data_IF_388857903341
#
_entry.id   IF_388857903341
#
_cell.length_a   1.000
_cell.length_b   1.000
_cell.length_c   1.000
_cell.angle_alpha   90.00
_cell.angle_beta   90.00
_cell.angle_gamma   90.00
#
_symmetry.space_group_name_H-M   'P 1'
#
loop_
_entity.id
_entity.type
_entity.pdbx_description
1 polymer ?
#
# COMPACT_ATOMS: atom_id res chain seq x y z
N UNK A 1 -19.01 -7.53 -23.36
CA UNK A 1 -18.64 -6.85 -22.70
C UNK A 1 -16.73 -6.69 -22.37
N UNK A 2 -16.46 -5.15 -22.66
CA UNK A 2 -15.42 -5.08 -22.25
C UNK A 2 -15.01 -4.60 -20.73
N UNK A 3 -14.44 -5.47 -20.11
CA UNK A 3 -14.21 -5.38 -18.63
C UNK A 3 -13.07 -4.39 -19.27
N UNK A 4 -13.71 -3.11 -18.36
CA UNK A 4 -12.67 -2.08 -18.18
C UNK A 4 -12.23 -2.88 -16.89
N UNK A 5 -11.50 -3.04 -16.53
CA UNK A 5 -10.26 -3.39 -15.65
C UNK A 5 -9.67 -2.23 -14.77
N UNK A 6 -10.32 -1.46 -14.39
CA UNK A 6 -10.13 -0.09 -13.24
C UNK A 6 -8.10 -0.88 -12.46
N UNK A 7 -7.66 -0.32 -12.81
CA UNK A 7 -6.54 -0.45 -11.78
C UNK A 7 -6.66 -0.44 -10.20
N UNK A 8 -6.14 -1.22 -9.50
CA UNK A 8 -6.28 -1.42 -8.32
C UNK A 8 -4.58 -0.67 -7.43
N UNK A 9 -4.25 1.19 -7.45
CA UNK A 9 -3.39 1.39 -7.18
C UNK A 9 -2.79 1.01 -5.33
N UNK A 10 -1.53 0.60 -5.16
CA UNK A 10 -1.24 0.55 -3.97
C UNK A 10 -0.01 1.67 -3.93
N UNK A 11 0.41 2.33 -2.92
CA UNK A 11 1.73 2.84 -2.54
C UNK A 11 2.28 2.48 -1.88
N UNK A 12 3.98 2.38 -2.07
CA UNK A 12 5.20 1.67 -0.77
C UNK A 12 5.80 2.88 -0.55
N UNK A 13 5.95 3.37 0.87
CA UNK A 13 6.27 4.07 1.61
C UNK A 13 7.37 3.52 2.91
N UNK A 14 8.23 4.20 3.28
CA UNK A 14 8.72 4.03 4.52
C UNK A 14 8.36 5.42 5.35
N UNK A 15 8.05 4.65 6.75
CA UNK A 15 7.59 5.39 7.82
C UNK A 15 8.89 5.35 9.18
N UNK A 16 9.29 6.61 9.25
CA UNK A 16 10.33 6.16 11.05
C UNK A 16 8.82 6.05 12.18
N UNK A 17 9.31 4.73 12.88
CA UNK A 17 8.59 4.29 14.00
C UNK A 17 9.29 3.93 14.72
N UNK A 18 9.18 4.99 15.76
CA UNK A 18 9.91 4.54 17.29
C UNK A 18 9.80 3.17 18.10
N UNK A 19 10.16 3.20 18.99
CA UNK A 19 10.27 2.03 20.31
C UNK A 19 8.80 1.23 20.51
N UNK A 20 8.26 2.76 21.12
CA UNK A 20 7.24 2.60 21.39
C UNK A 20 6.11 2.39 20.61
N UNK A 21 6.01 3.00 19.46
CA UNK A 21 4.83 2.75 18.09
C UNK A 21 5.63 0.98 17.93
N UNK A 22 6.43 0.76 18.01
CA UNK A 22 6.57 -0.77 17.39
C UNK A 22 6.11 -1.78 18.67
N UNK A 23 6.40 -1.19 19.81
CA UNK A 23 5.64 -2.14 20.98
C UNK A 23 3.80 -2.54 21.00
N UNK A 24 3.51 -1.17 20.20
CA UNK A 24 1.79 -1.11 20.78
C UNK A 24 1.59 -1.72 19.33
N UNK A 25 2.23 -1.49 17.96
CA UNK A 25 1.60 -2.51 16.92
C UNK A 25 1.63 -3.90 16.88
N UNK A 26 3.21 -4.57 17.81
CA UNK A 26 2.99 -5.91 17.95
C UNK A 26 1.88 -6.68 19.28
N UNK A 27 1.81 -5.38 20.01
CA UNK A 27 0.27 -5.70 21.33
C UNK A 27 -0.71 -6.07 20.30
N UNK A 28 -1.52 -4.98 19.66
CA UNK A 28 -2.51 -5.24 18.73
C UNK A 28 -2.51 -6.51 17.70
N UNK A 29 -1.52 -6.91 17.12
CA UNK A 29 -1.15 -7.84 16.42
C UNK A 29 -1.65 -8.79 17.30
N UNK A 30 -1.45 -9.45 18.51
CA UNK A 30 -0.96 -10.30 19.63
C UNK A 30 -2.83 -10.05 19.64
N UNK A 31 -3.51 -9.26 19.99
CA UNK A 31 -5.18 -9.18 19.88
C UNK A 31 -5.64 -9.89 19.09
N UNK A 32 -5.76 -10.03 17.77
CA UNK A 32 -5.77 -10.09 16.47
C UNK A 32 -6.46 -8.79 16.02
N UNK A 33 -6.05 -7.31 16.49
CA UNK A 33 -6.14 -6.27 16.20
C UNK A 33 -5.57 -6.10 14.72
N UNK A 34 -6.13 -4.77 13.75
CA UNK A 34 -5.06 -4.41 12.90
C UNK A 34 -4.19 -3.18 13.86
N UNK A 35 -2.84 -3.35 13.21
CA UNK A 35 -1.67 -3.06 14.01
C UNK A 35 -1.93 -1.11 13.35
N UNK A 36 -1.92 -0.06 13.85
CA UNK A 36 -1.36 1.33 13.70
C UNK A 36 -1.51 1.68 14.85
N UNK A 37 -0.98 3.40 14.10
CA UNK A 37 0.22 4.49 14.85
C UNK A 37 -0.41 5.42 14.42
N UNK A 38 -0.06 6.85 15.23
CA UNK A 38 -1.00 7.80 14.91
C UNK A 38 0.94 8.83 14.23
N UNK A 39 0.71 9.73 13.15
CA UNK A 39 1.55 10.01 12.86
C UNK A 39 1.34 11.43 13.09
N UNK A 40 2.38 12.78 13.42
CA UNK A 40 2.34 13.67 13.67
C UNK A 40 1.65 14.68 12.48
N UNK A 41 0.74 15.69 12.84
CA UNK A 41 -0.03 16.23 12.09
C UNK A 41 0.61 16.70 10.45
N UNK A 42 1.90 17.18 10.95
CA UNK A 42 2.98 17.79 9.75
C UNK A 42 4.12 16.49 9.34
N UNK A 43 3.44 15.34 9.36
CA UNK A 43 4.52 14.57 8.57
C UNK A 43 3.74 14.11 7.00
N UNK A 44 5.26 14.53 6.49
CA UNK A 44 5.78 14.62 4.81
C UNK A 44 5.74 13.05 4.44
N UNK A 45 4.81 12.38 3.98
CA UNK A 45 5.01 11.04 3.28
C UNK A 45 5.33 10.83 2.37
N UNK A 46 6.87 10.44 2.13
CA UNK A 46 7.89 9.93 0.67
C UNK A 46 6.67 8.95 -0.04
N UNK A 47 6.42 9.19 -1.14
CA UNK A 47 5.75 7.93 -1.54
C UNK A 47 7.34 7.20 -2.78
N UNK A 48 7.52 5.95 -2.37
CA UNK A 48 8.95 5.43 -2.98
C UNK A 48 7.91 4.43 -4.46
N UNK A 49 7.13 4.36 -4.01
CA UNK A 49 6.47 3.86 -5.78
C UNK A 49 5.51 3.42 -5.74
N UNK A 50 4.25 3.36 -6.72
CA UNK A 50 3.18 3.23 -6.92
C UNK A 50 2.60 2.26 -7.77
N UNK A 51 2.03 0.98 -7.32
CA UNK A 51 1.77 -0.06 -8.37
C UNK A 51 0.46 -0.82 -8.53
N UNK A 52 0.45 -1.25 -9.78
CA UNK A 52 -0.89 -2.14 -9.62
C UNK A 52 -0.88 -3.26 -9.28
N UNK A 53 -1.65 -3.35 -7.86
CA UNK A 53 -2.05 -5.02 -6.66
C UNK A 53 -2.30 -5.52 -7.29
N UNK A 54 -3.32 -5.51 -9.00
CA UNK A 54 -3.77 -6.45 -9.66
C UNK A 54 -2.74 -7.12 -10.61
N UNK A 55 -2.11 -5.94 -11.52
CA UNK A 55 -1.07 -6.26 -12.74
C UNK A 55 0.12 -6.48 -12.50
N UNK A 56 0.49 -5.60 -11.35
CA UNK A 56 1.99 -5.68 -11.02
C UNK A 56 2.63 -4.98 -11.87
N UNK A 57 1.95 -3.65 -12.32
CA UNK A 57 2.38 -2.76 -12.89
C UNK A 57 3.09 -1.30 -12.11
N UNK A 58 3.59 -0.62 -12.83
CA UNK A 58 3.95 1.03 -12.00
C UNK A 58 3.28 1.78 -12.61
N UNK A 59 2.69 2.42 -11.97
CA UNK A 59 1.88 3.53 -11.95
C UNK A 59 2.29 4.67 -13.95
N UNK A 60 3.91 5.16 -13.95
CA UNK A 60 4.04 5.63 -14.94
C UNK A 60 4.04 4.20 -15.89
N UNK A 61 3.89 3.27 -16.16
CA UNK A 61 3.82 2.19 -17.19
C UNK A 61 2.44 1.96 -17.69
N UNK A 62 1.53 2.26 -16.80
CA UNK A 62 0.40 1.59 -16.95
C UNK A 62 -0.68 2.52 -16.73
N UNK A 63 -0.53 3.60 -16.02
CA UNK A 63 -1.77 4.60 -15.71
C UNK A 63 -2.76 4.93 -17.23
N UNK A 64 -2.44 5.14 -18.40
CA UNK A 64 -3.08 5.22 -19.77
C UNK A 64 -3.21 4.19 -20.48
N UNK A 65 -2.88 2.60 -19.85
CA UNK A 65 -3.69 1.25 -20.33
C UNK A 65 -4.42 0.25 -18.88
N UNK A 66 -5.55 -0.60 -19.95
CA UNK A 66 -5.92 -1.15 -19.10
C UNK A 66 -5.50 -1.94 -18.38
N UNK A 67 -5.96 -2.72 -16.99
CA UNK A 67 -5.36 -3.49 -15.98
C UNK A 67 -5.22 -4.72 -16.78
N UNK A 68 -4.28 -5.34 -16.79
CA UNK A 68 -4.68 -7.16 -17.22
C UNK A 68 -4.05 -8.01 -16.02
N UNK A 69 -5.08 -8.63 -15.34
CA UNK A 69 -4.15 -9.36 -13.83
C UNK A 69 -3.57 -10.02 -14.12
N UNK A 70 -2.77 -10.39 -13.01
CA UNK A 70 -1.57 -11.86 -13.62
C UNK A 70 -2.33 -12.58 -12.85
N UNK A 71 -2.48 -13.78 -13.42
CA UNK A 71 -2.90 -14.89 -12.84
C UNK A 71 -1.95 -15.28 -11.33
N UNK A 72 -2.37 -15.66 -10.55
CA UNK A 72 -1.91 -16.10 -9.30
C UNK A 72 -1.74 -17.23 -9.61
N UNK A 73 -0.51 -18.13 -8.93
CA UNK A 73 -0.43 -19.42 -8.57
C UNK A 73 -0.93 -19.89 -7.73
#
# INVERSE_FOLDING_TARGET
MTMTTAHQWQAATTLPVNNEQIQDMLVSAARGETPGFELPADTEIDVITVSCGKCMRLFEDAKDEPCVPVPMP
#
